data_IF_572494182612
#
_entry.id   IF_572494182612
#
_cell.length_a   1.000
_cell.length_b   1.000
_cell.length_c   1.000
_cell.angle_alpha   90.00
_cell.angle_beta   90.00
_cell.angle_gamma   90.00
#
_symmetry.space_group_name_H-M   'P 1'
#
loop_
_entity.id
_entity.type
_entity.pdbx_description
1 polymer ?
#
# COMPACT_ATOMS: atom_id res chain seq x y z
N UNK A 1 -48.33 -5.13 -4.68
CA UNK A 1 -47.62 -4.23 -4.36
C UNK A 1 -45.95 -4.93 -4.89
N UNK A 2 -44.98 -4.39 -6.19
CA UNK A 2 -43.82 -5.33 -6.70
C UNK A 2 -42.97 -4.30 -5.44
N UNK A 3 -42.48 -5.42 -4.56
CA UNK A 3 -41.53 -5.07 -3.53
C UNK A 3 -39.98 -5.64 -4.80
N UNK A 4 -39.29 -4.53 -5.04
CA UNK A 4 -37.81 -4.81 -5.94
C UNK A 4 -37.28 -4.19 -4.52
N UNK A 5 -36.46 -5.42 -4.00
CA UNK A 5 -35.12 -5.45 -3.33
C UNK A 5 -33.90 -4.91 -4.22
N UNK A 6 -33.11 -3.99 -4.11
CA UNK A 6 -32.12 -3.10 -4.73
C UNK A 6 -31.32 -3.24 -3.74
N UNK A 7 -29.79 -3.80 -4.57
CA UNK A 7 -28.61 -3.55 -3.95
C UNK A 7 -28.15 -2.31 -4.83
N UNK A 8 -27.61 -1.38 -4.33
CA UNK A 8 -26.38 -0.15 -4.71
C UNK A 8 -25.28 -0.38 -4.06
N UNK A 9 -24.04 0.16 -4.61
CA UNK A 9 -22.67 0.22 -4.21
C UNK A 9 -21.97 1.44 -4.88
N UNK A 10 -21.37 2.00 -3.95
CA UNK A 10 -20.81 3.61 -3.80
C UNK A 10 -19.23 3.00 -3.14
N UNK A 11 -18.40 3.70 -3.95
CA UNK A 11 -16.96 3.85 -3.20
C UNK A 11 -17.04 5.16 -2.10
N UNK A 12 -18.02 5.87 -2.32
CA UNK A 12 -17.87 7.26 -1.60
C UNK A 12 -19.36 7.14 -0.73
N UNK A 13 -19.84 7.69 0.19
CA UNK A 13 -20.95 8.18 0.90
C UNK A 13 -22.13 8.83 0.08
N UNK A 14 -22.83 8.35 -0.39
CA UNK A 14 -24.07 8.90 -1.29
C UNK A 14 -24.24 10.40 -0.66
N UNK A 15 -24.21 10.39 0.78
CA UNK A 15 -24.74 11.92 0.87
C UNK A 15 -23.76 13.30 0.76
N UNK A 16 -22.65 12.80 0.38
CA UNK A 16 -21.53 13.56 -0.48
C UNK A 16 -21.92 13.87 -1.82
N UNK A 17 -22.34 12.94 -3.11
CA UNK A 17 -23.21 13.03 -3.96
C UNK A 17 -24.18 14.30 -4.23
N UNK A 18 -24.82 13.80 -2.87
CA UNK A 18 -25.98 15.45 -2.86
C UNK A 18 -25.51 16.84 -2.06
N UNK A 19 -24.56 16.87 -1.81
CA UNK A 19 -23.67 17.59 -1.28
C UNK A 19 -23.15 18.54 -2.35
N UNK A 20 -22.44 17.36 -3.33
CA UNK A 20 -21.66 18.34 -4.61
C UNK A 20 -22.64 18.43 -5.65
N UNK A 21 -23.86 18.26 -5.85
CA UNK A 21 -25.62 18.73 -6.87
C UNK A 21 -24.95 17.00 -7.65
N UNK A 22 -24.29 16.56 -7.20
CA UNK A 22 -24.45 15.18 -8.69
C UNK A 22 -25.67 14.28 -8.28
N UNK A 23 -25.98 14.13 -7.02
CA UNK A 23 -27.47 13.64 -6.67
C UNK A 23 -28.67 14.36 -6.14
N UNK A 24 -29.83 13.73 -6.42
CA UNK A 24 -30.94 13.93 -6.52
C UNK A 24 -31.02 13.83 -4.63
N UNK A 25 -31.92 14.94 -3.65
CA UNK A 25 -32.03 14.15 -2.19
C UNK A 25 -32.97 13.29 -2.36
N UNK A 26 -33.96 13.25 -3.48
CA UNK A 26 -35.23 12.60 -3.51
C UNK A 26 -35.06 10.90 -3.60
N UNK A 27 -33.94 10.91 -4.65
CA UNK A 27 -32.82 9.47 -4.76
C UNK A 27 -32.07 9.03 -3.30
N UNK A 28 -31.63 10.13 -2.98
CA UNK A 28 -30.92 9.97 -2.11
C UNK A 28 -31.79 9.02 -0.68
N UNK A 29 -32.81 9.47 -0.20
CA UNK A 29 -33.75 8.98 0.66
C UNK A 29 -34.62 7.40 -0.06
N UNK A 30 -34.44 7.33 -1.11
CA UNK A 30 -34.91 5.91 -1.34
C UNK A 30 -33.92 4.87 -1.61
N UNK A 31 -32.68 5.12 -1.51
CA UNK A 31 -31.69 4.19 -1.83
C UNK A 31 -31.25 4.40 -0.72
N UNK A 32 -30.68 5.14 0.50
CA UNK A 32 -30.47 5.17 1.56
C UNK A 32 -31.13 4.77 2.89
N UNK A 33 -31.45 3.72 3.31
CA UNK A 33 -32.93 3.33 4.03
C UNK A 33 -31.75 2.27 5.24
N UNK A 34 -30.81 1.24 4.11
CA UNK A 34 -29.98 0.34 5.23
C UNK A 34 -28.64 0.79 4.15
N UNK A 35 -27.89 1.35 5.37
CA UNK A 35 -26.69 1.15 4.51
C UNK A 35 -25.68 0.39 5.65
N UNK A 36 -24.38 -0.48 4.31
CA UNK A 36 -23.21 -1.66 5.02
C UNK A 36 -22.30 -0.53 4.74
N UNK A 37 -21.26 -0.41 5.38
CA UNK A 37 -19.96 0.21 5.22
C UNK A 37 -19.28 -1.04 5.45
N UNK A 38 -18.37 -2.04 4.33
CA UNK A 38 -17.37 -2.62 4.24
C UNK A 38 -16.30 -2.16 4.40
N UNK A 39 -15.48 -2.17 5.45
CA UNK A 39 -13.90 -1.69 6.33
C UNK A 39 -12.84 -2.18 4.91
N UNK A 40 -11.54 -1.14 5.12
CA UNK A 40 -10.90 -1.75 4.16
C UNK A 40 -10.37 -2.60 4.81
N UNK A 41 -9.46 -3.68 3.94
CA UNK A 41 -8.73 -4.71 4.56
C UNK A 41 -7.44 -4.77 5.24
N UNK A 42 -7.02 -3.19 5.45
CA UNK A 42 -6.25 -2.67 6.46
C UNK A 42 -6.69 -2.49 7.81
N UNK A 43 -7.74 -2.44 8.20
CA UNK A 43 -8.83 -2.47 9.49
C UNK A 43 -9.12 -3.79 9.84
N UNK A 44 -8.81 -5.26 8.83
CA UNK A 44 -8.97 -6.12 9.41
C UNK A 44 -8.17 -7.64 8.89
N UNK A 45 -7.10 -6.96 9.73
CA UNK A 45 -5.89 -7.80 9.81
C UNK A 45 -6.09 -9.49 9.87
N UNK A 46 -7.30 -9.86 10.52
CA UNK A 46 -7.55 -11.22 11.12
C UNK A 46 -8.28 -11.78 9.62
N UNK A 47 -8.80 -11.51 9.39
CA UNK A 47 -9.58 -11.82 7.82
C UNK A 47 -8.41 -11.95 6.82
N UNK A 48 -7.10 -11.70 6.40
CA UNK A 48 -6.44 -11.54 5.58
C UNK A 48 -5.78 -13.38 5.49
N UNK A 49 -5.66 -14.00 6.59
CA UNK A 49 -5.41 -15.24 6.75
C UNK A 49 -6.67 -16.17 5.91
N UNK A 50 -7.74 -16.34 6.46
CA UNK A 50 -9.39 -17.12 5.73
C UNK A 50 -9.19 -16.40 4.08
N UNK A 51 -8.71 -15.38 3.79
CA UNK A 51 -8.84 -15.28 2.53
C UNK A 51 -7.65 -15.60 2.02
N UNK A 52 -6.38 -15.38 2.14
CA UNK A 52 -5.25 -16.40 1.68
C UNK A 52 -5.59 -17.59 1.71
N UNK A 53 -5.83 -18.63 2.58
CA UNK A 53 -6.68 -19.82 2.34
C UNK A 53 -7.57 -19.92 1.28
N UNK A 54 -8.69 -19.09 0.89
CA UNK A 54 -9.52 -19.28 0.42
C UNK A 54 -9.53 -19.04 -1.37
N UNK A 55 -8.19 -17.72 -1.06
CA UNK A 55 -7.99 -17.56 -2.47
C UNK A 55 -7.05 -18.59 -3.26
N UNK A 56 -6.09 -19.17 -2.55
CA UNK A 56 -4.84 -20.10 -3.20
C UNK A 56 -5.91 -21.22 -3.06
N UNK A 57 -6.84 -21.80 -2.52
CA UNK A 57 -7.66 -22.81 -3.27
C UNK A 57 -8.33 -22.70 -4.32
N UNK A 58 -8.88 -21.28 -4.49
CA UNK A 58 -9.52 -20.70 -5.89
C UNK A 58 -8.39 -20.79 -7.12
N UNK A 59 -7.37 -20.38 -6.75
CA UNK A 59 -5.99 -19.91 -7.98
C UNK A 59 -5.55 -21.39 -8.35
N UNK A 60 -5.34 -22.53 -7.09
CA UNK A 60 -4.67 -23.62 -7.50
C UNK A 60 -5.44 -24.20 -8.38
N UNK A 61 -6.80 -24.66 -8.57
CA UNK A 61 -7.84 -25.36 -9.27
C UNK A 61 -8.00 -24.82 -10.30
N UNK A 62 -7.77 -23.20 -10.55
CA UNK A 62 -7.93 -22.56 -11.66
C UNK A 62 -6.47 -22.70 -12.65
N UNK A 63 -5.28 -23.17 -11.92
CA UNK A 63 -4.22 -23.21 -13.01
C UNK A 63 -3.95 -24.60 -12.84
N UNK A 64 -4.16 -25.48 -12.40
CA UNK A 64 -4.16 -26.68 -12.11
C UNK A 64 -3.31 -27.22 -11.46
N UNK A 65 -2.62 -26.71 -10.61
CA UNK A 65 -1.24 -26.39 -9.61
C UNK A 65 -1.43 -27.38 -8.51
N UNK A 66 -0.63 -28.03 -7.56
CA UNK A 66 -0.89 -28.57 -6.38
C UNK A 66 -0.28 -27.34 -5.13
N UNK A 67 -1.51 -26.73 -4.42
CA UNK A 67 -1.05 -25.64 -3.13
C UNK A 67 0.08 -25.46 -3.18
N UNK A 68 0.79 -24.94 -3.65
CA UNK A 68 2.67 -24.26 -2.62
C UNK A 68 2.31 -23.76 -1.26
N UNK A 69 3.63 -24.24 -0.41
CA UNK A 69 3.52 -23.70 0.72
C UNK A 69 4.29 -22.29 0.66
N UNK A 70 3.66 -21.71 1.95
CA UNK A 70 4.33 -20.06 1.97
C UNK A 70 5.40 -20.45 2.97
N UNK A 71 6.71 -19.60 2.73
CA UNK A 71 7.74 -19.82 3.49
C UNK A 71 7.39 -18.63 5.22
N UNK A 72 7.48 -19.15 6.26
CA UNK A 72 6.81 -18.67 7.46
C UNK A 72 6.93 -17.39 7.71
N UNK A 73 7.60 -16.06 7.05
CA UNK A 73 7.40 -14.82 7.20
C UNK A 73 6.32 -14.21 6.03
N UNK A 74 5.68 -15.45 5.06
CA UNK A 74 4.75 -14.06 4.17
C UNK A 74 3.57 -13.81 4.98
N UNK A 75 2.92 -14.89 6.11
CA UNK A 75 1.98 -14.49 6.64
C UNK A 75 1.99 -13.36 7.52
N UNK A 76 2.72 -13.20 8.70
CA UNK A 76 3.12 -11.43 8.86
C UNK A 76 3.11 -10.68 7.67
N UNK A 77 3.87 -10.74 6.70
CA UNK A 77 3.87 -9.94 6.01
C UNK A 77 2.43 -8.97 5.19
N UNK A 78 1.90 -10.30 4.89
CA UNK A 78 0.37 -9.77 4.32
C UNK A 78 -0.38 -9.39 5.15
N UNK A 79 -0.24 -9.63 6.81
CA UNK A 79 -0.85 -9.03 7.45
C UNK A 79 -0.90 -7.58 7.59
N UNK A 80 0.64 -7.41 7.36
CA UNK A 80 1.32 -5.51 7.83
C UNK A 80 0.97 -4.89 7.02
N UNK A 81 1.09 -5.25 5.49
CA UNK A 81 0.93 -4.51 4.73
C UNK A 81 -0.57 -3.64 4.19
N UNK A 82 -0.49 -2.69 4.04
CA UNK A 82 -1.76 -1.80 3.66
C UNK A 82 -2.80 -2.05 3.12
N UNK A 83 -2.33 -2.96 1.90
CA UNK A 83 -3.60 -3.15 0.67
C UNK A 83 -4.39 -2.18 -0.08
N UNK A 84 -4.05 -0.87 -0.53
CA UNK A 84 -4.51 -0.07 -1.03
C UNK A 84 -5.80 -0.62 -2.14
N UNK A 85 -5.19 -1.53 -2.99
CA UNK A 85 -6.49 -2.23 -3.61
C UNK A 85 -7.29 -3.12 -2.89
N UNK A 86 -6.85 -3.11 -1.93
CA UNK A 86 -7.89 -4.41 -0.75
C UNK A 86 -7.76 -5.69 -1.20
N UNK A 87 -8.95 -6.38 -1.02
CA UNK A 87 -9.10 -7.75 -1.51
C UNK A 87 -9.12 -8.10 -2.81
N UNK A 88 -9.13 -7.44 -3.74
CA UNK A 88 -8.37 -7.76 -5.25
C UNK A 88 -6.89 -7.25 -5.28
N UNK A 89 -6.36 -7.05 -4.77
CA UNK A 89 -4.98 -6.72 -4.74
C UNK A 89 -4.63 -8.04 -4.04
N UNK A 90 -4.76 -8.49 -3.07
CA UNK A 90 -4.58 -9.96 -2.58
C UNK A 90 -4.71 -10.63 -3.27
N UNK A 91 -5.89 -11.00 -3.99
CA UNK A 91 -6.15 -12.01 -5.15
C UNK A 91 -4.56 -12.10 -6.11
N UNK A 92 -4.83 -10.63 -6.65
CA UNK A 92 -3.72 -10.19 -8.03
C UNK A 92 -1.99 -10.86 -7.13
N UNK A 93 -2.10 -10.39 -5.66
CA UNK A 93 -0.90 -10.83 -5.44
C UNK A 93 -0.31 -12.92 -5.47
N UNK A 94 -1.37 -13.37 -4.59
CA UNK A 94 -1.59 -14.65 -4.85
C UNK A 94 -1.24 -15.28 -5.88
N UNK A 95 -2.63 -14.32 -7.10
CA UNK A 95 -2.33 -15.42 -8.23
C UNK A 95 -1.16 -15.10 -9.24
N UNK A 96 -0.31 -14.22 -9.25
CA UNK A 96 0.92 -13.93 -9.21
C UNK A 96 2.33 -14.84 -8.85
N UNK A 97 2.36 -14.59 -7.38
CA UNK A 97 3.09 -15.54 -6.96
C UNK A 97 3.21 -17.07 -7.21
N UNK A 98 1.76 -17.20 -7.47
CA UNK A 98 1.28 -18.95 -8.05
C UNK A 98 2.24 -19.17 -9.09
N UNK A 99 1.51 -18.20 -10.00
CA UNK A 99 1.90 -18.31 -11.46
C UNK A 99 3.89 -18.02 -12.10
N UNK A 100 4.18 -17.62 -10.98
CA UNK A 100 5.84 -17.27 -11.33
C UNK A 100 6.86 -17.97 -9.90
N UNK A 101 6.20 -18.70 -9.64
CA UNK A 101 6.52 -20.03 -7.86
C UNK A 101 7.13 -20.82 -8.72
N UNK A 102 8.70 -20.88 -8.76
CA UNK A 102 9.74 -21.97 -9.21
C UNK A 102 9.68 -22.83 -7.71
N UNK A 103 8.85 -23.84 -8.40
CA UNK A 103 8.64 -25.00 -7.23
C UNK A 103 7.41 -24.80 -6.36
N UNK A 104 7.14 -25.56 -5.52
CA UNK A 104 6.16 -25.52 -4.26
C UNK A 104 6.31 -24.64 -3.22
N UNK A 105 6.79 -23.56 -3.65
CA UNK A 105 7.01 -22.44 -2.14
C UNK A 105 6.94 -21.18 -2.83
N UNK A 106 6.47 -20.63 -2.08
CA UNK A 106 6.07 -18.73 -2.04
C UNK A 106 7.21 -18.52 -1.30
N UNK A 107 7.58 -16.78 -1.61
CA UNK A 107 8.44 -16.42 -0.61
C UNK A 107 8.01 -14.57 -0.65
N UNK A 108 7.87 -13.78 0.23
CA UNK A 108 7.70 -12.30 0.43
C UNK A 108 8.03 -11.78 -1.58
N UNK A 109 9.07 -11.99 -1.59
CA UNK A 109 9.59 -11.44 -3.19
C UNK A 109 8.73 -11.96 -4.48
N UNK A 110 8.34 -13.05 -3.82
CA UNK A 110 7.18 -13.60 -5.22
C UNK A 110 5.49 -12.45 -5.41
N UNK A 111 5.76 -12.24 -4.34
CA UNK A 111 3.90 -11.56 -3.91
C UNK A 111 4.25 -10.03 -4.87
N UNK A 112 5.37 -9.62 -5.64
CA UNK A 112 5.83 -8.68 -6.25
C UNK A 112 4.97 -7.84 -5.23
N UNK A 113 4.56 -7.88 -4.39
CA UNK A 113 4.00 -6.07 -3.59
C UNK A 113 5.80 -5.33 -3.55
N UNK A 114 5.85 -4.42 -4.49
CA UNK A 114 6.62 -3.74 -4.61
C UNK A 114 6.11 -2.82 -3.35
N UNK A 115 7.23 -2.52 -2.72
CA UNK A 115 6.94 -1.14 -1.59
C UNK A 115 6.93 -0.15 -2.72
N UNK A 116 5.60 0.28 -3.53
CA UNK A 116 5.27 1.27 -3.50
C UNK A 116 4.47 1.24 -2.23
N UNK A 117 5.09 1.42 -1.19
CA UNK A 117 5.38 2.67 -0.37
C UNK A 117 5.22 3.41 -1.02
N UNK A 118 3.62 3.81 -1.98
CA UNK A 118 3.35 5.30 -2.04
C UNK A 118 4.28 5.97 -1.16
N UNK A 119 4.72 6.71 -1.21
CA UNK A 119 5.10 7.93 -0.27
C UNK A 119 3.32 8.69 -0.18
N UNK A 120 2.61 8.27 0.41
CA UNK A 120 1.69 9.04 0.77
C UNK A 120 1.75 9.44 2.27
N UNK A 121 2.43 10.48 1.78
CA UNK A 121 2.84 11.65 2.63
C UNK A 121 1.82 11.35 3.42
N UNK A 122 1.65 10.95 5.02
CA UNK A 122 0.58 10.90 5.86
C UNK A 122 0.09 11.98 6.64
N UNK A 123 -0.26 12.86 6.30
CA UNK A 123 -0.27 14.37 6.63
C UNK A 123 -0.59 14.57 8.35
N UNK A 124 -1.01 13.27 8.73
CA UNK A 124 -1.71 12.67 9.99
C UNK A 124 -0.02 13.03 10.89
N UNK A 125 0.85 12.11 10.26
CA UNK A 125 2.11 11.75 10.58
C UNK A 125 2.68 12.82 11.27
N UNK A 126 2.66 14.49 10.57
CA UNK A 126 3.54 15.66 10.90
C UNK A 126 3.35 16.64 12.12
N UNK A 127 1.95 15.69 12.04
CA UNK A 127 1.43 16.85 13.41
C UNK A 127 1.91 17.96 13.03
N UNK A 128 2.41 18.71 14.08
CA UNK A 128 2.35 20.14 14.18
C UNK A 128 3.90 20.62 13.84
N UNK A 129 4.82 19.58 12.76
CA UNK A 129 5.78 20.11 12.34
C UNK A 129 6.13 21.69 11.21
N UNK A 130 6.40 22.04 11.19
CA UNK A 130 6.55 23.01 10.11
C UNK A 130 7.07 22.69 8.54
N UNK A 131 6.86 23.21 7.81
CA UNK A 131 7.55 22.73 6.43
C UNK A 131 8.60 22.60 6.22
N UNK A 132 9.73 23.50 6.83
CA UNK A 132 11.00 23.49 6.72
C UNK A 132 11.40 21.75 7.61
N UNK A 133 10.91 21.30 8.74
CA UNK A 133 11.08 20.44 9.49
C UNK A 133 10.85 19.00 8.45
N UNK A 134 9.76 18.91 8.08
CA UNK A 134 9.16 18.01 7.25
C UNK A 134 10.09 17.97 5.76
N UNK A 135 10.48 18.82 5.16
CA UNK A 135 11.42 19.26 3.98
C UNK A 135 12.64 18.60 4.03
N UNK A 136 13.25 19.08 6.02
CA UNK A 136 14.89 18.50 6.27
C UNK A 136 14.63 17.25 6.51
N UNK A 137 13.27 16.78 7.01
CA UNK A 137 13.77 15.09 7.53
C UNK A 137 13.18 14.23 6.20
N UNK A 138 12.49 14.78 5.36
CA UNK A 138 12.32 14.26 4.08
C UNK A 138 14.11 14.46 3.38
N UNK A 139 14.76 15.08 3.18
CA UNK A 139 16.13 15.59 2.59
C UNK A 139 16.79 14.41 3.23
N UNK A 140 16.91 14.44 4.63
CA UNK A 140 18.13 13.46 5.55
C UNK A 140 17.43 12.07 5.13
N UNK A 141 15.97 11.53 4.62
CA UNK A 141 15.82 10.25 4.12
C UNK A 141 16.21 10.05 2.96
N UNK A 142 16.21 10.72 2.29
CA UNK A 142 16.42 10.96 1.22
C UNK A 142 18.55 10.09 0.93
N UNK A 143 18.81 11.02 1.24
CA UNK A 143 20.27 11.15 1.19
C UNK A 143 21.17 10.24 1.99
N UNK A 144 20.22 9.74 2.87
CA UNK A 144 20.56 8.11 3.92
C UNK A 144 20.68 7.26 2.63
N UNK A 145 19.53 6.98 1.64
CA UNK A 145 19.07 5.92 1.12
C UNK A 145 20.22 5.96 -0.22
N UNK A 146 20.46 6.75 -0.43
CA UNK A 146 21.49 7.24 -1.40
C UNK A 146 22.92 7.25 -0.94
N UNK A 147 23.23 7.64 -0.02
CA UNK A 147 24.89 7.06 0.64
C UNK A 147 25.07 6.00 0.68
N UNK A 148 23.72 4.73 0.74
CA UNK A 148 24.40 3.72 1.41
C UNK A 148 24.56 2.91 -0.29
N UNK A 149 23.81 3.17 -1.52
CA UNK A 149 24.41 3.20 -2.39
C UNK A 149 25.61 3.62 -3.51
N UNK A 150 25.59 4.82 -2.65
CA UNK A 150 27.10 6.31 -2.93
C UNK A 150 27.46 6.03 -2.11
N UNK A 151 28.19 5.72 -1.47
CA UNK A 151 29.17 6.11 -0.20
C UNK A 151 30.22 6.95 -0.25
N UNK A 152 30.43 7.57 -1.49
CA UNK A 152 31.06 8.36 -1.74
C UNK A 152 30.40 9.59 -2.13
N UNK A 153 30.80 10.98 -1.58
CA UNK A 153 30.01 12.36 -1.51
C UNK A 153 30.71 12.81 -3.52
N UNK A 154 31.55 12.59 -3.93
CA UNK A 154 31.77 12.91 -5.22
C UNK A 154 30.75 12.31 -6.15
N UNK A 155 30.54 11.30 -6.07
CA UNK A 155 29.35 10.46 -6.51
C UNK A 155 28.14 10.49 -6.33
N UNK A 156 27.83 11.06 -5.31
CA UNK A 156 26.40 11.17 -4.81
C UNK A 156 26.06 12.64 -5.09
N UNK A 157 27.35 13.42 -5.20
CA UNK A 157 27.06 15.06 -5.67
C UNK A 157 27.03 14.21 -7.17
N UNK A 158 27.59 13.49 -7.93
CA UNK A 158 27.18 14.08 -9.80
C UNK A 158 25.92 13.30 -9.77
N UNK A 159 25.39 12.27 -9.02
CA UNK A 159 24.23 11.36 -9.17
C UNK A 159 22.79 12.37 -8.78
N UNK A 160 22.95 13.41 -7.75
CA UNK A 160 22.14 14.01 -7.61
C UNK A 160 22.03 15.23 -8.33
N UNK A 161 23.87 15.61 -8.87
CA UNK A 161 23.24 16.71 -10.04
C UNK A 161 23.65 18.49 -9.22
N UNK A 162 23.94 18.01 -8.01
CA UNK A 162 24.54 19.56 -6.75
C UNK A 162 26.07 19.18 -6.73
N UNK A 163 26.44 20.51 -6.10
CA UNK A 163 27.74 20.68 -6.02
C UNK A 163 28.26 19.66 -4.88
N UNK A 164 29.64 19.30 -4.84
CA UNK A 164 30.19 18.44 -4.22
C UNK A 164 29.70 19.11 -2.44
N UNK A 165 30.48 20.45 -2.16
CA UNK A 165 30.55 21.01 -1.09
C UNK A 165 29.27 21.29 -0.32
N UNK A 166 28.28 21.49 -1.05
CA UNK A 166 26.33 21.14 -1.09
C UNK A 166 26.52 19.92 -0.03
N UNK A 167 26.31 18.88 -0.92
CA UNK A 167 26.08 17.13 -0.39
C UNK A 167 27.61 17.27 0.58
N UNK A 168 28.73 17.46 0.84
CA UNK A 168 29.44 17.62 1.99
C UNK A 168 28.55 18.34 3.64
N UNK A 169 28.03 19.23 3.01
CA UNK A 169 27.73 20.31 4.09
C UNK A 169 26.08 19.56 4.61
N UNK A 170 25.01 18.42 3.72
CA UNK A 170 23.83 18.18 3.87
C UNK A 170 24.45 16.95 5.03
N UNK A 171 25.25 15.93 4.53
CA UNK A 171 25.76 14.75 5.26
C UNK A 171 26.06 15.26 6.50
N UNK A 172 26.75 16.29 7.02
CA UNK A 172 27.84 16.19 8.10
C UNK A 172 26.47 17.40 8.99
N UNK A 173 25.18 17.98 8.47
CA UNK A 173 23.97 18.26 9.00
C UNK A 173 23.64 17.42 9.59
N UNK A 174 23.11 16.22 8.94
CA UNK A 174 22.28 15.12 8.92
C UNK A 174 23.34 13.86 9.32
N UNK A 175 24.04 14.25 10.17
CA UNK A 175 25.11 12.99 10.49
C UNK A 175 25.07 11.63 9.87
N UNK A 176 25.51 12.21 8.79
CA UNK A 176 25.28 11.20 7.57
C UNK A 176 26.52 10.71 7.48
N UNK A 177 27.28 9.13 7.80
CA UNK A 177 28.54 8.98 6.60
C UNK A 177 29.81 9.55 8.01
N UNK A 178 29.36 9.61 9.55
CA UNK A 178 30.30 9.28 10.43
C UNK A 178 30.43 8.26 11.07
N UNK A 179 31.71 7.41 10.73
CA UNK A 179 32.00 6.88 11.47
C UNK A 179 33.32 7.00 11.88
#
# INVERSE_FOLDING_TARGET
MCIRDRICTSQVPLACYVEEGKMRGDLFHRLNVLSLTIPPLRERPEDIEAFVVLFMRQICEKLAISEPHFDEDVLPFLKTYRWPGNVRELYNALFRACSLAQGNRIRCDDLHLSAQQEMAVNIEEFGNETLDQIMSNFEAMVLRQFYEQYPSTRKLAARLGVSHTAIANKLKTYGIGKS
#
